data_IF_523625822336
#
_entry.id   IF_523625822336
#
_cell.length_a   1.000
_cell.length_b   1.000
_cell.length_c   1.000
_cell.angle_alpha   90.00
_cell.angle_beta   90.00
_cell.angle_gamma   90.00
#
_symmetry.space_group_name_H-M   'P 1'
#
loop_
_entity.id
_entity.type
_entity.pdbx_description
1 polymer ?
#
# COMPACT_ATOMS: atom_id res chain seq x y z
N UNK A 1 5.84 -10.99 -7.52
CA UNK A 1 4.97 -10.21 -6.50
C UNK A 1 3.81 -11.27 -5.46
N UNK A 2 4.26 -11.21 -4.37
CA UNK A 2 3.18 -11.77 -3.47
C UNK A 2 2.13 -11.42 -3.08
N UNK A 3 0.93 -11.92 -3.48
CA UNK A 3 -0.47 -10.88 -3.17
C UNK A 3 -0.74 -12.27 -1.91
N UNK A 4 -0.73 -11.72 -0.48
CA UNK A 4 -1.01 -12.13 0.90
C UNK A 4 -2.76 -11.51 1.13
N UNK A 5 -3.40 -11.02 0.27
CA UNK A 5 -4.49 -11.05 0.54
C UNK A 5 -5.83 -12.04 0.08
N UNK A 6 -6.95 -11.79 1.69
CA UNK A 6 -7.78 -12.98 1.45
C UNK A 6 -8.52 -13.13 0.25
N UNK A 7 -8.56 -11.99 -0.71
CA UNK A 7 -9.17 -12.26 -2.23
C UNK A 7 -8.08 -12.76 -3.32
N UNK A 8 -7.17 -12.42 -2.63
CA UNK A 8 -5.96 -12.57 -3.89
C UNK A 8 -5.85 -11.56 -4.91
N UNK A 9 -6.01 -10.20 -4.55
CA UNK A 9 -5.82 -8.88 -5.61
C UNK A 9 -4.71 -8.11 -5.51
N UNK A 10 -4.15 -7.63 -6.22
CA UNK A 10 -3.35 -6.27 -5.72
C UNK A 10 -3.19 -4.96 -5.23
N UNK A 11 -2.13 -4.62 -4.86
CA UNK A 11 -2.53 -3.09 -4.44
C UNK A 11 -1.97 -2.20 -5.61
N UNK A 12 -2.83 -1.94 -6.19
CA UNK A 12 -2.48 -0.88 -7.81
C UNK A 12 -2.19 0.72 -7.22
N UNK A 13 -0.37 0.99 -7.53
CA UNK A 13 -0.41 2.27 -7.79
C UNK A 13 0.41 2.40 -9.23
N UNK A 14 0.50 4.11 -8.72
CA UNK A 14 1.14 4.33 -9.31
C UNK A 14 1.68 5.90 -8.92
N UNK A 15 3.02 6.09 -9.69
CA UNK A 15 4.09 7.02 -9.25
C UNK A 15 4.83 7.78 -10.25
N UNK A 16 5.03 9.43 -9.66
CA UNK A 16 5.58 9.90 -10.67
C UNK A 16 6.83 10.77 -9.71
N UNK A 17 7.78 10.88 -9.81
CA UNK A 17 9.19 11.17 -9.41
C UNK A 17 9.82 12.59 -10.04
N UNK A 18 9.66 13.43 -9.21
CA UNK A 18 10.45 14.36 -10.46
C UNK A 18 11.91 14.57 -9.31
N UNK A 19 12.34 15.63 -9.02
CA UNK A 19 13.92 16.41 -8.23
C UNK A 19 13.28 16.82 -7.22
N UNK A 20 12.39 17.54 -7.15
CA UNK A 20 11.37 18.40 -6.03
C UNK A 20 10.46 17.58 -5.32
N UNK A 21 9.63 16.59 -5.99
CA UNK A 21 8.36 16.20 -5.97
C UNK A 21 8.30 14.66 -5.95
N UNK A 22 7.70 13.84 -5.13
CA UNK A 22 7.20 12.38 -5.21
C UNK A 22 5.58 12.70 -5.12
N UNK A 23 4.91 12.07 -5.84
CA UNK A 23 3.20 12.23 -6.14
C UNK A 23 3.21 10.54 -6.39
N UNK A 24 2.25 10.12 -5.67
CA UNK A 24 1.46 8.14 -5.55
C UNK A 24 0.08 8.75 -5.66
N UNK A 25 -0.65 7.81 -7.11
CA UNK A 25 -1.69 7.49 -6.71
C UNK A 25 -2.19 6.07 -6.47
N UNK A 26 -2.80 5.63 -5.69
CA UNK A 26 -3.38 4.90 -4.87
C UNK A 26 -4.75 4.38 -5.61
N UNK A 27 -4.91 3.84 -6.57
CA UNK A 27 -6.29 3.24 -7.18
C UNK A 27 -7.40 2.46 -6.26
N UNK A 28 -6.65 1.45 -4.83
CA UNK A 28 -7.90 1.22 -4.25
C UNK A 28 -7.35 1.53 -2.80
N UNK A 29 -7.54 2.66 -2.48
CA UNK A 29 -7.38 2.66 -0.73
C UNK A 29 -7.95 2.33 0.22
N UNK A 30 -8.72 1.90 -0.05
CA UNK A 30 -9.44 0.61 0.74
C UNK A 30 -8.87 -0.85 1.39
N UNK A 31 -7.84 -1.17 -0.23
CA UNK A 31 -7.11 -1.87 0.15
C UNK A 31 -5.85 -1.71 1.59
N UNK A 32 -5.43 -2.83 1.79
CA UNK A 32 -3.99 -3.17 2.75
C UNK A 32 -2.93 -3.30 1.53
N UNK A 33 -2.07 -2.04 1.70
CA UNK A 33 -1.21 -2.28 0.68
C UNK A 33 0.22 -3.51 1.21
N UNK A 34 0.33 -3.90 2.88
CA UNK A 34 0.79 -4.82 3.15
C UNK A 34 0.42 -6.55 3.20
N UNK A 35 -0.49 -6.32 2.68
CA UNK A 35 -1.91 -7.53 2.84
C UNK A 35 -2.53 -7.27 3.85
N UNK A 36 -3.50 -8.68 4.33
CA UNK A 36 -4.62 -7.79 4.84
C UNK A 36 -4.31 -8.30 6.49
N UNK A 37 -4.54 -7.66 7.59
CA UNK A 37 -4.23 -7.63 8.92
C UNK A 37 -5.23 -8.95 9.62
N UNK A 38 -6.06 -9.73 9.09
CA UNK A 38 -6.77 -10.80 9.79
C UNK A 38 -6.39 -11.99 8.82
N UNK A 39 -5.28 -11.98 7.72
CA UNK A 39 -5.14 -12.58 6.75
C UNK A 39 -3.66 -13.56 7.38
N UNK A 40 -3.79 -14.40 7.81
CA UNK A 40 -2.65 -15.40 8.47
C UNK A 40 -2.21 -16.04 7.23
N UNK A 41 -1.04 -15.52 6.45
CA UNK A 41 -1.06 -17.01 5.50
C UNK A 41 0.47 -17.63 6.25
N UNK A 42 0.51 -18.65 5.30
CA UNK A 42 1.56 -20.05 5.63
C UNK A 42 2.92 -19.32 5.48
N UNK A 43 3.07 -18.72 4.88
CA UNK A 43 4.77 -18.31 4.99
C UNK A 43 5.17 -16.86 5.47
N UNK A 44 4.45 -16.00 5.38
CA UNK A 44 4.49 -14.35 6.16
C UNK A 44 3.63 -13.89 7.40
N UNK A 45 2.07 -14.40 7.40
CA UNK A 45 1.99 -14.30 8.43
C UNK A 45 1.13 -13.34 8.27
N UNK A 46 -0.01 -12.62 9.40
CA UNK A 46 -0.57 -11.29 8.60
C UNK A 46 0.10 -10.36 8.17
N UNK A 47 -0.07 -9.53 7.73
CA UNK A 47 -0.02 -8.19 6.55
C UNK A 47 1.67 -8.94 5.73
N UNK A 48 0.94 -10.08 4.91
CA UNK A 48 1.83 -10.95 4.48
C UNK A 48 2.77 -10.57 3.05
N UNK A 49 2.32 -9.68 2.34
CA UNK A 49 2.78 -8.49 1.67
C UNK A 49 4.28 -8.07 2.48
N UNK A 50 4.74 -8.40 3.35
CA UNK A 50 6.04 -7.60 4.19
C UNK A 50 6.41 -8.94 4.56
N UNK A 51 7.65 -9.43 4.21
CA UNK A 51 7.96 -10.48 4.72
C UNK A 51 8.16 -10.85 5.98
N UNK A 52 8.43 -11.84 6.83
CA UNK A 52 8.74 -12.23 8.28
C UNK A 52 10.19 -11.29 8.62
N UNK A 53 10.23 -11.22 9.48
CA UNK A 53 11.75 -10.72 10.23
C UNK A 53 11.56 -10.01 11.77
N UNK A 54 12.72 -9.90 12.63
CA UNK A 54 12.27 -9.01 14.39
C UNK A 54 11.83 -7.46 13.75
N UNK A 55 12.33 -6.84 12.58
CA UNK A 55 11.45 -5.35 12.76
C UNK A 55 9.84 -5.46 12.26
N UNK A 56 9.75 -6.42 11.78
CA UNK A 56 7.99 -6.31 11.60
C UNK A 56 7.39 -7.45 13.20
N UNK A 57 7.94 -8.42 13.28
CA UNK A 57 7.43 -8.71 14.43
C UNK A 57 7.48 -7.86 15.43
N UNK A 58 8.55 -6.96 15.92
CA UNK A 58 8.68 -6.00 16.84
C UNK A 58 7.11 -5.00 16.74
N UNK A 59 7.43 -4.58 15.60
CA UNK A 59 6.33 -3.70 14.94
C UNK A 59 5.03 -3.94 15.15
N UNK A 60 4.38 -5.19 14.94
CA UNK A 60 3.10 -6.09 15.60
C UNK A 60 2.52 -6.22 16.48
N UNK A 61 3.58 -6.39 16.91
CA UNK A 61 3.90 -6.61 19.17
C UNK A 61 3.42 -5.54 19.45
N UNK A 62 4.17 -4.42 18.80
CA UNK A 62 4.15 -3.04 19.93
C UNK A 62 3.14 -1.67 19.22
N UNK A 63 2.67 -2.66 18.02
CA UNK A 63 1.66 -1.67 17.40
C UNK A 63 1.30 -0.71 17.73
N UNK A 64 0.41 -0.80 19.47
CA UNK A 64 -0.07 0.31 20.07
C UNK A 64 0.32 0.99 20.88
N UNK A 65 1.69 0.65 20.84
CA UNK A 65 2.69 1.64 21.87
C UNK A 65 2.70 2.95 20.74
N UNK A 66 2.64 4.29 21.71
CA UNK A 66 2.58 5.56 20.89
C UNK A 66 3.93 6.10 20.34
N UNK A 67 5.54 4.89 20.58
CA UNK A 67 6.41 5.65 19.94
C UNK A 67 6.16 4.68 19.01
N UNK A 68 5.73 3.74 18.25
CA UNK A 68 5.95 2.56 17.62
C UNK A 68 4.72 3.04 16.39
N UNK A 69 3.51 3.32 16.69
CA UNK A 69 2.44 3.24 16.06
C UNK A 69 2.99 4.23 14.83
N UNK A 70 3.35 5.38 14.67
CA UNK A 70 3.34 6.55 13.52
C UNK A 70 3.82 5.41 12.52
N UNK A 71 5.05 4.52 13.01
CA UNK A 71 5.54 3.80 12.14
C UNK A 71 4.82 2.74 11.54
N UNK A 72 4.61 1.68 12.23
CA UNK A 72 3.63 0.79 12.17
C UNK A 72 2.32 1.00 10.91
N UNK A 73 1.63 2.50 11.32
CA UNK A 73 0.68 3.09 10.68
C UNK A 73 1.22 3.30 9.06
N UNK A 74 2.30 3.68 9.23
CA UNK A 74 3.31 4.10 7.78
C UNK A 74 3.76 2.76 6.97
N UNK A 75 4.05 1.32 7.54
CA UNK A 75 4.13 0.41 6.72
C UNK A 75 3.03 -0.37 6.51
N UNK A 76 2.15 -0.80 7.31
CA UNK A 76 0.87 -1.70 7.34
C UNK A 76 -0.56 -0.74 7.25
N UNK A 77 -0.41 0.24 7.76
CA UNK A 77 -1.94 1.29 7.71
C UNK A 77 -2.46 1.30 5.85
N UNK A 78 -3.49 1.45 5.60
CA UNK A 78 -4.13 2.15 4.32
C UNK A 78 -3.76 3.42 3.90
N UNK A 79 -3.65 3.42 2.72
CA UNK A 79 -2.98 4.57 2.07
C UNK A 79 -4.05 5.83 1.83
N UNK A 80 -3.73 6.58 1.65
CA UNK A 80 -4.87 7.79 0.97
C UNK A 80 -4.89 7.15 -0.28
N UNK A 81 -5.79 8.03 -1.17
CA UNK A 81 -5.70 8.00 -2.62
C UNK A 81 -4.96 8.59 -3.29
N UNK A 82 -4.50 9.54 -2.63
CA UNK A 82 -3.26 10.40 -3.26
C UNK A 82 -2.35 10.68 -2.21
N UNK A 83 -1.05 10.93 -2.99
CA UNK A 83 0.28 11.52 -1.67
C UNK A 83 1.16 12.07 -2.52
N UNK A 84 1.46 12.77 -1.72
CA UNK A 84 2.60 14.07 -2.21
C UNK A 84 3.36 14.38 -1.17
N UNK A 85 4.50 14.06 -1.66
CA UNK A 85 6.34 14.74 -0.83
C UNK A 85 7.02 15.47 -1.34
N UNK A 86 7.29 16.49 -0.61
CA UNK A 86 8.70 17.09 -0.87
C UNK A 86 10.32 17.30 -0.61
N UNK A 87 11.07 16.48 -1.82
CA UNK A 87 11.66 15.61 -1.47
C UNK A 87 12.93 16.19 -1.25
N UNK A 88 12.88 17.52 -0.96
CA UNK A 88 14.46 18.22 -0.34
C UNK A 88 14.32 18.32 1.05
N UNK A 89 12.92 18.96 1.43
CA UNK A 89 12.14 18.77 2.69
C UNK A 89 12.05 17.92 3.78
N UNK A 90 11.30 17.15 2.83
CA UNK A 90 11.11 15.62 3.53
C UNK A 90 11.79 14.38 2.51
N UNK A 91 12.71 13.99 2.83
CA UNK A 91 13.17 13.34 2.33
C UNK A 91 12.90 11.61 2.37
N UNK A 92 12.60 11.07 3.63
CA UNK A 92 11.78 10.32 4.38
C UNK A 92 10.40 10.30 4.10
N UNK A 93 9.82 11.20 3.03
CA UNK A 93 8.32 10.62 2.49
C UNK A 93 7.28 10.81 3.96
N UNK A 94 7.84 11.21 5.02
CA UNK A 94 6.89 11.16 6.11
C UNK A 94 5.57 12.12 6.13
N UNK A 95 5.84 13.20 5.88
CA UNK A 95 4.70 13.97 5.78
C UNK A 95 3.75 13.84 4.46
N UNK A 96 2.86 13.13 3.86
CA UNK A 96 1.62 13.46 3.03
C UNK A 96 1.17 14.95 3.02
N UNK A 97 1.31 15.65 1.77
CA UNK A 97 1.25 17.12 1.58
C UNK A 97 -0.10 17.22 0.80
N UNK A 98 -0.87 16.63 0.21
CA UNK A 98 -1.95 15.83 -0.74
C UNK A 98 -3.41 16.29 -0.47
N UNK A 99 -3.64 16.61 0.98
CA UNK A 99 -4.44 17.51 1.37
C UNK A 99 -4.60 19.12 1.69
N UNK A 100 -3.55 19.61 1.92
CA UNK A 100 -2.90 20.97 2.08
C UNK A 100 -3.62 21.70 0.78
N UNK A 101 -4.33 22.68 1.22
CA UNK A 101 -5.34 23.64 -0.42
C UNK A 101 -3.97 24.24 -0.39
N UNK A 102 -2.96 24.59 -0.30
CA UNK A 102 -1.26 25.40 -0.94
C UNK A 102 -1.03 24.33 -1.68
N UNK A 103 -1.09 22.92 -1.85
CA UNK A 103 -0.44 22.36 -2.34
C UNK A 103 -1.51 21.27 -3.47
N UNK A 104 -2.58 21.83 -3.84
CA UNK A 104 -3.40 21.74 -4.82
C UNK A 104 -2.70 21.65 -6.38
N UNK A 105 -2.55 23.01 -6.65
CA UNK A 105 -1.79 23.54 -8.06
C UNK A 105 -0.73 22.59 -8.22
N UNK A 106 0.54 21.85 -7.88
CA UNK A 106 1.17 21.25 -7.76
C UNK A 106 0.68 20.09 -7.94
N UNK A 107 -0.24 19.52 -6.74
CA UNK A 107 -0.54 18.56 -7.26
C UNK A 107 -1.82 18.43 -8.32
N UNK A 108 -2.13 19.00 -9.13
CA UNK A 108 -3.21 19.08 -10.27
C UNK A 108 -2.13 19.06 -11.61
N UNK A 109 -1.44 19.35 -11.45
CA UNK A 109 0.11 19.37 -12.03
C UNK A 109 0.83 18.03 -12.32
N UNK A 110 0.88 17.33 -11.42
CA UNK A 110 1.56 16.19 -11.01
C UNK A 110 0.64 15.55 -11.55
N UNK A 111 -1.08 15.20 -11.57
CA UNK A 111 -1.76 14.35 -11.96
C UNK A 111 -1.82 14.30 -13.61
N UNK A 112 -1.86 15.54 -13.93
CA UNK A 112 -1.84 15.87 -15.21
C UNK A 112 -0.60 15.20 -15.92
N UNK A 113 0.83 14.89 -15.84
CA UNK A 113 1.97 14.54 -16.11
C UNK A 113 1.75 13.13 -16.32
N UNK A 114 1.50 12.51 -14.70
CA UNK A 114 0.78 10.97 -14.28
C UNK A 114 0.18 10.43 -15.77
N UNK A 115 -1.16 11.18 -16.02
CA UNK A 115 -1.99 10.55 -16.67
C UNK A 115 -1.31 10.90 -18.34
N UNK A 116 -1.17 11.91 -18.84
CA UNK A 116 -0.30 11.97 -20.16
C UNK A 116 1.22 10.70 -20.11
N UNK A 117 1.83 10.21 -19.30
CA UNK A 117 2.76 9.56 -19.24
C UNK A 117 2.44 7.89 -19.40
N UNK A 118 1.03 7.80 -18.41
CA UNK A 118 0.02 6.32 -18.47
C UNK A 118 -0.65 6.04 -20.06
N UNK A 119 -1.30 7.76 -20.52
CA UNK A 119 -1.39 7.28 -21.96
C UNK A 119 -0.55 7.13 -22.99
N UNK A 120 0.47 7.75 -22.64
CA UNK A 120 1.33 7.01 -23.77
C UNK A 120 2.16 5.84 -23.81
N UNK A 121 2.17 5.83 -22.56
CA UNK A 121 2.71 4.34 -22.22
C UNK A 121 1.75 2.91 -22.76
N UNK A 122 0.69 3.51 -22.72
CA UNK A 122 -0.73 2.56 -22.89
C UNK A 122 -0.95 1.51 -21.84
N UNK A 123 -0.95 2.37 -20.32
CA UNK A 123 -1.11 2.01 -19.16
C UNK A 123 -2.34 1.10 -18.71
N UNK A 124 -2.74 0.10 -18.90
CA UNK A 124 -3.90 -1.14 -18.87
C UNK A 124 -4.68 -0.47 -17.31
N UNK A 125 -3.92 -0.22 -16.25
CA UNK A 125 -4.23 0.89 -14.95
C UNK A 125 -5.21 1.92 -15.18
N UNK A 126 -5.15 3.04 -16.45
CA UNK A 126 -6.06 3.87 -17.16
C UNK A 126 -7.32 3.32 -17.41
N UNK A 127 -7.27 1.91 -17.94
CA UNK A 127 -8.51 1.55 -18.50
C UNK A 127 -9.74 0.69 -17.75
N UNK A 128 -8.94 0.50 -16.20
CA UNK A 128 -9.80 0.08 -15.20
C UNK A 128 -8.89 -1.01 -14.31
N UNK A 129 -9.63 -1.21 -13.59
CA UNK A 129 -8.31 -2.06 -12.10
C UNK A 129 -8.34 -3.69 -12.69
N UNK A 130 -10.04 -3.70 -13.62
CA UNK A 130 -10.56 -5.25 -13.40
C UNK A 130 -9.19 -6.38 -14.54
N UNK A 131 -8.24 -5.40 -15.25
CA UNK A 131 -7.49 -6.02 -16.25
C UNK A 131 -6.02 -7.03 -15.28
N UNK A 132 -6.03 -6.73 -13.85
CA UNK A 132 -5.16 -6.73 -13.02
C UNK A 132 -5.95 -7.66 -12.09
N UNK A 133 -6.71 -7.82 -11.67
CA UNK A 133 -7.63 -8.25 -10.47
C UNK A 133 -7.97 -9.86 -11.16
N UNK A 134 -8.46 -9.83 -12.82
CA UNK A 134 -8.71 -11.17 -13.05
C UNK A 134 -7.29 -12.31 -13.42
N UNK A 135 -6.52 -12.11 -13.17
CA UNK A 135 -4.74 -12.60 -13.35
C UNK A 135 -5.05 -13.98 -12.44
N UNK A 136 -5.06 -14.78 -12.96
CA UNK A 136 -5.31 -16.33 -12.04
C UNK A 136 -3.72 -16.09 -11.20
N UNK A 137 -4.08 -16.35 -9.56
CA UNK A 137 -2.86 -16.87 -8.83
C UNK A 137 -2.22 -17.56 -9.42
N UNK A 138 -0.37 -17.68 -9.28
CA UNK A 138 -0.26 -18.51 -9.95
C UNK A 138 0.27 -19.60 -8.90
N UNK A 139 0.10 -19.70 -7.51
CA UNK A 139 0.36 -20.23 -6.07
C UNK A 139 -1.19 -20.22 -5.16
N UNK A 140 -1.41 -21.44 -5.71
CA UNK A 140 -2.99 -21.17 -4.83
C UNK A 140 -2.51 -21.99 -3.35
N UNK A 141 -1.20 -22.62 -3.50
CA UNK A 141 -1.18 -23.69 -2.26
C UNK A 141 -1.13 -22.46 -0.70
N UNK A 142 -0.45 -21.42 -1.18
CA UNK A 142 -0.36 -20.13 -0.07
C UNK A 142 -1.83 -20.31 0.53
N UNK A 143 -2.60 -19.99 -0.31
CA UNK A 143 -4.43 -20.07 0.33
C UNK A 143 -4.87 -21.31 0.79
N UNK A 144 -4.69 -22.68 0.24
CA UNK A 144 -5.04 -24.10 0.58
C UNK A 144 -4.78 -24.55 2.53
N UNK A 145 -3.53 -23.60 2.61
CA UNK A 145 -2.75 -23.93 3.70
C UNK A 145 -2.88 -22.85 4.68
N UNK A 146 -3.26 -21.95 4.50
CA UNK A 146 -3.80 -20.58 5.37
C UNK A 146 -4.67 -20.87 6.61
N UNK A 147 -4.22 -21.17 7.79
CA UNK A 147 -4.95 -21.36 8.97
C UNK A 147 -5.72 -19.41 9.25
N UNK A 148 -6.62 -18.72 8.75
CA UNK A 148 -6.80 -17.77 8.19
C UNK A 148 -7.56 -16.97 9.53
N UNK A 149 -8.28 -18.11 9.65
CA UNK A 149 -9.32 -17.93 11.22
C UNK A 149 -8.01 -18.47 12.63
N UNK A 150 -6.79 -17.71 12.78
CA UNK A 150 -6.19 -18.29 14.12
C UNK A 150 -7.20 -17.17 15.09
N UNK A 151 -7.78 -17.78 15.95
CA UNK A 151 -8.21 -17.53 17.52
C UNK A 151 -7.54 -16.58 18.12
N UNK A 152 -7.92 -15.20 18.31
CA UNK A 152 -7.26 -14.50 19.41
C UNK A 152 -6.06 -13.13 18.46
N UNK A 153 -6.05 -13.28 16.78
CA UNK A 153 -5.98 -11.94 16.78
C UNK A 153 -6.72 -10.29 16.19
N UNK A 154 -7.39 -9.34 17.03
CA UNK A 154 -8.14 -8.52 16.75
C UNK A 154 -6.70 -8.03 16.34
N UNK A 155 -7.23 -6.95 14.72
CA UNK A 155 -6.30 -6.45 14.02
C UNK A 155 -6.06 -5.13 14.96
N UNK A 156 -4.65 -4.79 15.09
CA UNK A 156 -3.97 -3.45 16.20
C UNK A 156 -4.85 -2.22 15.41
N UNK A 157 -5.94 -2.55 13.80
CA UNK A 157 -6.18 -1.21 13.44
C UNK A 157 -7.70 -1.26 13.52
N UNK A 158 -9.03 -0.07 13.70
CA UNK A 158 -10.10 -0.24 13.63
C UNK A 158 -10.43 -0.19 11.94
#
# INVERSE_FOLDING_TARGET
HIICRRDGVGYPMRSLRTHAWSYIRNYEPDRWPAGDPDFNSSHQGFYGDVDRGASKDYMLANAMNPKVRPFFLRAFGRRPAEELYEMEADPGQLINLASGPEYQPILSELREQLDSFLEKQHDPRRLGIEAWDTYPFSDQSIFKNSNWRTEGFASPLP
#
